data_IF_404495194558
#
_entry.id   IF_404495194558
#
_cell.length_a   1.000
_cell.length_b   1.000
_cell.length_c   1.000
_cell.angle_alpha   90.00
_cell.angle_beta   90.00
_cell.angle_gamma   90.00
#
_symmetry.space_group_name_H-M   'P 1'
#
loop_
_entity.id
_entity.type
_entity.pdbx_description
1 polymer ?
#
# COMPACT_ATOMS: atom_id res chain seq x y z
N UNK A 1 -2.46 5.18 -28.22
CA UNK A 1 -2.28 3.87 -27.66
C UNK A 1 -3.33 3.49 -26.21
N UNK A 2 -4.06 2.29 -26.94
CA UNK A 2 -4.79 1.53 -25.52
C UNK A 2 -4.01 0.70 -24.74
N UNK A 3 -3.40 1.32 -23.18
CA UNK A 3 -3.28 1.04 -22.23
C UNK A 3 -3.88 -0.24 -22.00
N UNK A 4 -3.66 -1.63 -22.11
CA UNK A 4 -4.21 -2.60 -21.79
C UNK A 4 -4.74 -2.15 -20.07
N UNK A 5 -6.27 -2.59 -19.99
CA UNK A 5 -6.98 -2.65 -18.72
C UNK A 5 -6.57 -3.64 -18.23
N UNK A 6 -5.68 -3.78 -17.46
CA UNK A 6 -5.13 -5.33 -16.77
C UNK A 6 -6.54 -5.62 -16.07
N UNK A 7 -6.84 -6.46 -15.76
CA UNK A 7 -7.70 -7.28 -15.08
C UNK A 7 -7.50 -7.15 -13.30
N UNK A 8 -8.90 -6.75 -12.78
CA UNK A 8 -8.65 -6.26 -11.59
C UNK A 8 -8.09 -7.66 -10.51
N UNK A 9 -8.55 -9.25 -11.32
CA UNK A 9 -7.59 -10.19 -10.73
C UNK A 9 -6.25 -9.83 -10.58
N UNK A 10 -5.35 -9.71 -11.52
CA UNK A 10 -3.81 -9.57 -11.98
C UNK A 10 -3.35 -8.44 -10.71
N UNK A 11 -4.41 -7.46 -10.55
CA UNK A 11 -3.94 -6.47 -9.56
C UNK A 11 -4.15 -6.90 -8.36
N UNK A 12 -4.89 -7.95 -7.90
CA UNK A 12 -4.52 -9.00 -6.50
C UNK A 12 -3.43 -9.47 -6.53
N UNK A 13 -3.07 -10.34 -7.75
CA UNK A 13 -1.80 -11.19 -7.71
C UNK A 13 -0.84 -10.83 -7.25
N UNK A 14 -0.07 -9.25 -8.20
CA UNK A 14 0.90 -8.38 -8.25
C UNK A 14 0.72 -7.92 -6.68
N UNK A 15 -0.24 -7.51 -5.94
CA UNK A 15 -0.35 -6.83 -4.79
C UNK A 15 -0.08 -8.19 -3.65
N UNK A 16 -0.42 -8.84 -3.49
CA UNK A 16 -0.10 -10.27 -3.22
C UNK A 16 1.53 -10.78 -3.19
N UNK A 17 2.20 -10.75 -4.50
CA UNK A 17 3.36 -11.17 -4.60
C UNK A 17 4.02 -9.80 -3.95
N UNK A 18 3.93 -8.45 -3.84
CA UNK A 18 4.82 -7.44 -3.50
C UNK A 18 4.70 -7.67 -1.94
N UNK A 19 3.47 -8.09 -1.08
CA UNK A 19 3.59 -7.82 0.15
C UNK A 19 4.19 -8.95 0.43
N UNK A 20 4.35 -10.12 -0.01
CA UNK A 20 5.51 -11.65 0.36
C UNK A 20 7.26 -10.76 0.12
N UNK A 21 7.07 -10.11 -0.46
CA UNK A 21 8.87 -9.39 -0.93
C UNK A 21 8.56 -8.36 0.05
N UNK A 22 7.59 -7.72 0.49
CA UNK A 22 7.88 -6.42 1.48
C UNK A 22 8.18 -7.66 2.39
N UNK A 23 7.62 -8.49 2.89
CA UNK A 23 8.10 -8.91 4.52
C UNK A 23 9.23 -9.64 4.12
N UNK A 24 9.81 -10.43 3.31
CA UNK A 24 11.33 -11.30 3.02
C UNK A 24 12.01 -10.30 2.96
N UNK A 25 12.05 -8.97 2.98
CA UNK A 25 13.50 -7.88 2.71
C UNK A 25 14.01 -8.56 3.62
N UNK A 26 15.22 -7.96 3.57
CA UNK A 26 16.41 -7.94 4.90
C UNK A 26 16.06 -6.98 5.79
N UNK A 27 16.41 -7.15 7.12
CA UNK A 27 16.69 -5.63 8.31
C UNK A 27 17.87 -4.89 7.89
N UNK A 28 19.13 -5.65 7.19
CA UNK A 28 20.15 -4.68 7.06
C UNK A 28 20.42 -3.55 5.91
N UNK A 29 19.40 -3.04 5.43
CA UNK A 29 19.11 -2.17 4.46
C UNK A 29 18.99 -1.00 5.21
N UNK A 30 19.06 0.19 4.22
CA UNK A 30 19.07 1.94 4.46
C UNK A 30 18.51 2.59 3.62
N UNK A 31 17.85 3.14 3.29
CA UNK A 31 17.11 3.93 2.36
C UNK A 31 17.56 5.47 2.20
N UNK A 32 17.69 5.81 0.80
CA UNK A 32 18.18 7.12 1.29
C UNK A 32 17.96 8.08 2.11
N UNK A 33 16.44 8.11 2.82
CA UNK A 33 15.95 9.16 3.61
C UNK A 33 16.26 8.50 5.09
N UNK A 34 16.96 7.09 5.36
CA UNK A 34 17.73 6.57 6.79
C UNK A 34 16.20 5.47 7.12
N UNK A 35 14.99 5.39 6.35
CA UNK A 35 13.98 4.35 6.66
C UNK A 35 15.23 2.96 6.67
N UNK A 36 15.13 2.09 7.82
CA UNK A 36 15.03 0.80 7.41
C UNK A 36 14.09 -0.27 7.50
N UNK A 37 13.61 -1.08 8.19
CA UNK A 37 11.99 -2.34 7.46
C UNK A 37 11.21 -1.81 8.09
N UNK A 38 11.64 -1.18 9.49
CA UNK A 38 10.71 -0.94 10.24
C UNK A 38 9.88 0.02 9.59
N UNK A 39 10.25 1.42 9.73
CA UNK A 39 9.95 2.29 9.03
C UNK A 39 9.24 2.27 7.49
N UNK A 40 9.81 1.40 6.41
CA UNK A 40 9.34 1.49 5.46
C UNK A 40 8.03 -0.01 5.54
N UNK A 41 7.98 -0.77 6.31
CA UNK A 41 6.44 -1.53 6.38
C UNK A 41 5.64 -0.84 6.93
N UNK A 42 5.97 0.14 8.29
CA UNK A 42 4.83 1.36 8.81
C UNK A 42 4.38 2.19 8.12
N UNK A 43 5.54 2.58 6.77
CA UNK A 43 4.73 3.33 5.21
C UNK A 43 3.87 2.87 4.85
N UNK A 44 4.11 1.57 4.27
CA UNK A 44 3.02 1.02 3.67
C UNK A 44 2.04 0.58 4.47
N UNK A 45 1.86 0.23 5.71
CA UNK A 45 0.72 -0.35 6.75
C UNK A 45 0.04 1.38 6.63
N UNK A 46 0.74 2.38 6.43
CA UNK A 46 -0.30 3.63 6.55
C UNK A 46 -1.19 3.69 5.37
N UNK A 47 -0.59 3.22 4.26
CA UNK A 47 -1.38 3.83 3.04
C UNK A 47 -2.17 2.53 3.07
N UNK A 48 -2.31 1.52 3.72
CA UNK A 48 -3.55 0.13 3.56
C UNK A 48 -4.39 0.76 4.29
N UNK A 49 -3.91 1.44 5.38
CA UNK A 49 -5.07 1.79 6.42
C UNK A 49 -6.44 3.29 5.96
N UNK A 50 -5.43 3.78 5.10
CA UNK A 50 -5.80 5.15 3.92
C UNK A 50 -6.95 4.57 2.66
N UNK A 51 -6.41 3.25 2.39
CA UNK A 51 -6.96 3.11 0.85
C UNK A 51 -8.38 1.72 2.01
N UNK A 52 -8.15 1.49 3.00
CA UNK A 52 -9.49 0.43 3.61
C UNK A 52 -10.67 1.62 3.99
N UNK A 53 -9.83 2.88 4.40
CA UNK A 53 -10.71 4.08 4.59
C UNK A 53 -11.47 4.46 3.24
N UNK A 54 -11.50 4.68 2.22
CA UNK A 54 -11.97 4.98 0.84
C UNK A 54 -12.32 3.40 0.58
N UNK A 55 -12.27 2.64 0.52
CA UNK A 55 -12.81 1.16 0.31
C UNK A 55 -14.08 0.87 0.79
N UNK A 56 -14.31 1.61 1.98
CA UNK A 56 -15.49 1.43 2.74
C UNK A 56 -16.31 2.45 2.58
N UNK A 57 -15.92 4.12 1.81
CA UNK A 57 -16.33 5.38 1.19
C UNK A 57 -16.98 4.43 -0.20
N UNK A 58 -16.77 3.61 -0.84
CA UNK A 58 -17.19 3.11 -2.22
C UNK A 58 -18.07 1.90 -1.36
N UNK A 59 -18.68 1.60 -0.61
CA UNK A 59 -19.20 0.10 0.14
C UNK A 59 -20.44 0.59 0.08
N UNK A 60 -20.60 2.26 0.72
CA UNK A 60 -20.78 3.08 1.45
C UNK A 60 -22.21 3.70 0.16
N UNK A 61 -21.57 3.58 -1.17
CA UNK A 61 -21.98 4.45 -2.01
C UNK A 61 -21.67 5.91 -1.95
N UNK A 62 -20.42 5.99 -1.37
CA UNK A 62 -19.95 7.78 -1.35
C UNK A 62 -19.09 7.63 -2.47
N UNK A 63 -18.76 9.28 -2.51
CA UNK A 63 -17.65 9.59 -3.44
C UNK A 63 -16.43 9.20 -2.94
N UNK A 64 -14.86 9.27 -3.56
CA UNK A 64 -14.37 8.87 -3.49
C UNK A 64 -13.26 9.75 -3.74
N UNK A 65 -13.15 10.56 -2.10
CA UNK A 65 -12.09 11.43 -1.99
C UNK A 65 -11.16 11.36 -1.37
N UNK A 66 -10.11 11.47 -1.86
CA UNK A 66 -8.36 11.38 -1.38
C UNK A 66 -8.08 12.61 -0.43
N UNK A 67 -7.78 12.68 0.19
CA UNK A 67 -7.51 14.13 1.45
C UNK A 67 -6.42 14.99 0.50
N UNK A 68 -6.52 16.25 0.49
CA UNK A 68 -5.77 17.20 0.26
C UNK A 68 -4.08 17.25 0.84
N UNK A 69 -4.01 16.63 1.94
CA UNK A 69 -3.01 15.98 2.15
C UNK A 69 -2.09 15.18 1.44
N UNK A 70 -2.49 14.59 0.63
CA UNK A 70 -1.71 13.95 -0.47
C UNK A 70 -1.50 14.94 -2.22
N UNK A 71 -1.19 15.59 -1.78
CA UNK A 71 -0.93 16.61 -2.82
C UNK A 71 0.74 17.49 -2.48
N UNK A 72 1.83 16.86 -2.95
CA UNK A 72 2.80 17.79 -3.09
C UNK A 72 3.65 18.02 -1.68
N UNK A 73 4.13 18.69 -1.41
CA UNK A 73 5.17 19.29 0.02
C UNK A 73 4.27 18.32 1.31
N UNK A 74 3.28 18.19 0.87
CA UNK A 74 2.14 18.06 2.69
C UNK A 74 1.91 16.73 2.45
N UNK A 75 2.63 15.59 1.05
CA UNK A 75 2.14 14.31 1.71
C UNK A 75 3.55 13.45 2.39
N UNK A 76 4.62 14.56 2.02
CA UNK A 76 6.04 14.32 3.32
C UNK A 76 5.43 14.50 4.38
N UNK A 77 5.36 15.80 4.73
CA UNK A 77 4.41 16.14 6.20
C UNK A 77 3.61 15.43 6.65
N UNK A 78 2.75 14.54 5.77
CA UNK A 78 1.53 13.68 6.51
C UNK A 78 2.39 11.96 6.72
N UNK A 79 3.11 11.98 6.04
CA UNK A 79 3.41 10.69 5.69
C UNK A 79 4.70 10.47 7.08
N UNK A 80 5.33 11.63 7.71
CA UNK A 80 6.23 11.73 8.40
C UNK A 80 5.11 11.60 9.76
N UNK A 81 4.23 12.74 10.04
CA UNK A 81 3.16 12.79 11.30
C UNK A 81 2.65 10.68 11.33
N UNK A 82 2.44 10.36 10.30
CA UNK A 82 1.59 8.62 10.55
C UNK A 82 3.03 7.95 10.70
N UNK A 83 4.10 8.32 10.77
CA UNK A 83 5.06 7.06 10.90
C UNK A 83 5.24 7.40 12.38
N UNK A 84 5.19 9.07 13.31
CA UNK A 84 5.59 8.80 14.12
C UNK A 84 4.25 8.13 15.29
N UNK A 85 3.40 7.75 15.20
CA UNK A 85 2.27 6.84 16.02
C UNK A 85 3.06 5.23 15.66
N UNK A 86 3.93 4.73 14.99
CA UNK A 86 4.56 3.43 15.00
C UNK A 86 5.93 3.70 15.58
N UNK A 87 6.60 4.70 16.36
CA UNK A 87 8.05 5.30 16.75
C UNK A 87 8.25 4.21 17.84
N UNK A 88 7.43 4.14 18.56
CA UNK A 88 7.66 3.25 20.01
C UNK A 88 7.25 1.73 19.66
N UNK A 89 6.76 1.02 18.60
CA UNK A 89 6.13 -0.16 18.01
C UNK A 89 7.81 -0.52 17.82
N UNK A 90 7.74 -2.04 18.49
CA UNK A 90 9.15 -3.25 17.21
C UNK A 90 8.56 -3.01 16.27
N UNK A 91 9.19 -3.80 15.38
CA UNK A 91 9.47 -4.17 14.39
C UNK A 91 8.42 -5.30 13.81
N UNK A 92 8.42 -5.92 15.01
CA UNK A 92 7.42 -7.13 15.10
C UNK A 92 5.87 -7.03 14.88
N UNK A 93 5.47 -6.01 16.37
CA UNK A 93 4.50 -5.47 16.06
C UNK A 93 3.79 -4.97 14.77
N UNK A 94 4.60 -3.92 14.04
CA UNK A 94 4.34 -3.28 13.16
C UNK A 94 4.11 -4.19 11.94
N UNK A 95 5.30 -5.45 11.88
CA UNK A 95 4.71 -6.14 10.79
C UNK A 95 3.94 -6.98 10.83
N UNK A 96 3.13 -7.12 12.21
CA UNK A 96 2.13 -8.00 12.68
C UNK A 96 0.48 -7.31 11.93
N UNK A 97 0.84 -5.55 12.82
CA UNK A 97 -0.41 -4.94 11.83
C UNK A 97 -0.39 -4.72 10.77
N UNK A 98 0.48 -4.61 10.02
CA UNK A 98 0.56 -4.80 8.74
C UNK A 98 -0.14 -6.03 7.72
N UNK A 99 0.60 -7.27 8.34
CA UNK A 99 0.03 -8.40 7.59
C UNK A 99 -1.32 -8.40 7.95
N UNK A 100 -2.43 -7.94 9.26
CA UNK A 100 -3.56 -8.37 9.07
C UNK A 100 -4.30 -6.97 8.60
N UNK A 101 -3.76 -5.71 8.22
CA UNK A 101 -4.43 -4.65 7.30
C UNK A 101 -4.32 -5.27 5.60
N UNK A 102 -2.95 -5.62 5.62
CA UNK A 102 -3.37 -6.29 4.12
C UNK A 102 -3.90 -7.40 3.83
N UNK A 103 -4.22 -8.57 4.79
CA UNK A 103 -5.12 -9.17 4.62
C UNK A 103 -6.22 -9.13 4.51
N UNK A 104 -6.71 -8.22 5.41
CA UNK A 104 -8.12 -7.08 5.03
C UNK A 104 -8.60 -6.54 3.64
N UNK A 105 -7.44 -5.82 3.06
CA UNK A 105 -7.32 -4.79 2.28
C UNK A 105 -7.76 -6.12 1.06
N UNK A 106 -6.99 -7.45 1.31
CA UNK A 106 -6.76 -7.76 -0.36
C UNK A 106 -8.12 -8.76 -0.01
N UNK A 107 -8.70 -9.13 0.98
CA UNK A 107 -10.30 -9.54 1.43
C UNK A 107 -10.77 -8.32 0.32
N UNK A 108 -10.87 -6.83 0.68
CA UNK A 108 -11.98 -6.22 0.60
C UNK A 108 -11.60 -5.94 -0.70
N UNK A 109 -10.67 -6.33 -1.27
CA UNK A 109 -10.16 -5.79 -2.92
C UNK A 109 -11.01 -7.23 -3.88
N UNK A 110 -11.37 -8.08 -3.15
CA UNK A 110 -12.13 -9.18 -4.08
C UNK A 110 -13.55 -9.42 -4.19
N UNK A 111 -14.26 -8.51 -2.53
CA UNK A 111 -15.64 -8.40 -2.15
C UNK A 111 -15.56 -7.16 -3.50
N UNK A 112 -15.02 -6.23 -3.55
CA UNK A 112 -15.54 -4.95 -4.68
C UNK A 112 -15.66 -5.97 -6.17
N UNK A 113 -14.35 -6.56 -6.45
CA UNK A 113 -14.72 -7.46 -8.06
C UNK A 113 -16.13 -7.94 -7.72
N UNK A 114 -16.12 -8.76 -6.45
CA UNK A 114 -17.93 -9.51 -6.63
C UNK A 114 -19.10 -9.01 -6.78
N UNK A 115 -18.44 -7.61 -6.14
CA UNK A 115 -19.75 -6.55 -5.95
C UNK A 115 -20.11 -5.63 -7.58
N UNK A 116 -19.03 -6.12 -8.40
CA UNK A 116 -19.12 -5.19 -9.63
C UNK A 116 -18.90 -3.81 -9.37
N UNK A 117 -17.95 -3.41 -8.52
CA UNK A 117 -17.46 -1.83 -7.95
C UNK A 117 -15.96 -1.84 -8.54
N UNK A 118 -15.37 -2.50 -9.05
CA UNK A 118 -14.08 -1.99 -9.27
C UNK A 118 -14.17 -0.97 -10.11
N UNK A 119 -14.60 -0.62 -10.90
CA UNK A 119 -14.70 0.90 -11.90
C UNK A 119 -14.56 2.11 -10.56
N UNK A 120 -15.08 1.96 -9.55
CA UNK A 120 -15.23 2.82 -8.75
C UNK A 120 -14.31 3.12 -7.78
N UNK A 121 -13.45 2.04 -7.93
CA UNK A 121 -12.23 1.56 -7.18
C UNK A 121 -10.79 1.17 -8.04
N UNK A 122 -10.57 1.70 -9.30
CA UNK A 122 -9.68 1.39 -10.26
C UNK A 122 -8.70 2.18 -9.74
N UNK A 123 -8.47 2.88 -9.03
CA UNK A 123 -6.98 3.52 -8.95
C UNK A 123 -6.76 3.07 -7.14
N UNK A 124 -7.77 2.56 -6.67
CA UNK A 124 -7.21 1.97 -5.55
C UNK A 124 -6.32 0.35 -5.72
N UNK A 125 -6.47 -0.47 -6.74
CA UNK A 125 -5.77 -1.01 -6.99
C UNK A 125 -4.47 -1.26 -7.46
N UNK A 126 -3.90 0.29 -8.14
CA UNK A 126 -2.78 0.78 -8.52
C UNK A 126 -1.77 0.37 -7.08
N UNK A 127 -2.06 -0.04 -6.23
CA UNK A 127 -1.23 0.28 -4.90
C UNK A 127 -0.11 -0.99 -4.87
N UNK A 128 -0.05 -1.80 -5.23
CA UNK A 128 0.69 -2.37 -5.80
C UNK A 128 2.51 -1.80 -6.50
N UNK A 129 1.86 -0.81 -7.09
CA UNK A 129 3.32 -0.17 -7.84
C UNK A 129 3.52 0.96 -6.87
N UNK A 130 2.46 1.20 -5.69
CA UNK A 130 3.83 2.10 -4.78
C UNK A 130 4.67 0.99 -4.15
N UNK A 131 4.08 -0.41 -3.40
CA UNK A 131 5.09 -1.31 -2.88
C UNK A 131 6.07 -1.50 -3.61
N UNK A 132 6.26 -1.61 -5.30
CA UNK A 132 6.80 -2.07 -5.78
C UNK A 132 7.90 -0.75 -5.51
N UNK A 133 7.76 0.33 -5.92
CA UNK A 133 8.56 1.71 -5.86
C UNK A 133 9.52 1.22 -5.06
N UNK A 134 9.29 1.11 -3.41
CA UNK A 134 9.85 0.78 -2.89
C UNK A 134 11.14 -0.21 -2.58
N UNK A 135 10.12 -1.50 -3.18
CA UNK A 135 10.97 -2.81 -3.22
C UNK A 135 11.68 -2.49 -4.34
N UNK A 136 11.91 -1.98 -5.39
CA UNK A 136 13.48 -1.48 -6.23
C UNK A 136 14.16 -0.30 -5.63
N UNK A 137 13.96 0.45 -4.28
CA UNK A 137 14.76 1.24 -4.03
C UNK A 137 16.01 0.41 -3.23
N UNK A 138 15.15 -0.91 -2.55
CA UNK A 138 15.72 -1.81 -1.85
C UNK A 138 16.52 -2.89 -2.24
N UNK A 139 16.20 -2.95 -3.67
CA UNK A 139 16.85 -4.36 -4.49
C UNK A 139 17.39 -3.84 -5.88
N UNK A 140 17.22 -2.57 -6.45
CA UNK A 140 17.58 -2.04 -7.32
C UNK A 140 16.32 -1.83 -8.69
N UNK A 141 16.57 -1.02 -9.31
CA UNK A 141 15.68 -0.78 -10.77
C UNK A 141 15.52 -1.58 -11.50
N UNK A 142 16.10 -2.65 -11.37
CA UNK A 142 15.80 -4.35 -12.31
C UNK A 142 14.87 -5.06 -12.18
N UNK A 143 14.53 -4.99 -11.07
CA UNK A 143 13.46 -5.60 -10.39
C UNK A 143 12.11 -6.15 -10.61
N UNK A 144 11.44 -7.30 -11.37
CA UNK A 144 10.58 -7.01 -11.77
C UNK A 144 9.56 -8.20 -11.08
N UNK A 145 8.10 -7.56 -10.96
CA UNK A 145 6.97 -8.79 -10.71
C UNK A 145 6.26 -9.47 -11.58
#
# INVERSE_FOLDING_TARGET
MTQEKIKPTEHINKFEKTTEIVLDLSEDFSLSNGWGKKELIAHLLVWDIEILRIVKDVFEGKEVVWSEEYSGSKLDEWNDKQLEQYKEKSLNEVVDMFKEKREELIKNYKLLIEKNLEEKAADLFGLWKHDLHHIKQVKGESFDI
#
